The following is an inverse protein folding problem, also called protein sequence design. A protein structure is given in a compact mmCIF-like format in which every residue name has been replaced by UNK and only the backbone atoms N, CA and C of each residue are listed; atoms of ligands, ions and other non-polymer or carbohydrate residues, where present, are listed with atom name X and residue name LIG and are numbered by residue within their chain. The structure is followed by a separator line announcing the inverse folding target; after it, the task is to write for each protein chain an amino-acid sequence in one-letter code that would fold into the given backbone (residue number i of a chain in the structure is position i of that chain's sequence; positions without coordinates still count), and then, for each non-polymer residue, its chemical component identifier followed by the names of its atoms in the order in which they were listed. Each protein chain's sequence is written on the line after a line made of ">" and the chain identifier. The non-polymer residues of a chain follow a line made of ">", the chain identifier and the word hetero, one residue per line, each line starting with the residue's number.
data_IF_980666033232
#
_entry.id   IF_980666033232
#
_cell.length_a   1.000
_cell.length_b   1.000
_cell.length_c   1.000
_cell.angle_alpha   90.00
_cell.angle_beta   90.00
_cell.angle_gamma   90.00
#
_symmetry.space_group_name_H-M   'P 1'
#
loop_
_entity.id
_entity.type
_entity.pdbx_description
1 polymer ?
#
# COMPACT_ATOMS: atom_id res chain seq x y z
N UNK A 1 5.09 -24.54 1.48
CA UNK A 1 4.33 -23.66 3.12
C UNK A 1 5.64 -23.14 4.55
N UNK A 2 6.60 -23.66 4.54
CA UNK A 2 7.35 -23.59 5.48
C UNK A 2 8.53 -22.93 5.22
N UNK A 3 9.27 -22.96 4.19
CA UNK A 3 10.01 -21.93 3.29
C UNK A 3 9.41 -20.45 3.33
N UNK A 4 8.43 -20.32 2.65
CA UNK A 4 8.33 -18.51 3.08
C UNK A 4 7.34 -17.92 4.81
N UNK A 5 7.36 -18.66 5.50
CA UNK A 5 7.33 -18.20 6.97
C UNK A 5 8.74 -17.96 7.50
N UNK A 6 10.14 -18.59 7.04
CA UNK A 6 11.33 -18.23 7.05
C UNK A 6 11.86 -17.35 6.39
N UNK A 7 11.54 -16.90 5.37
CA UNK A 7 11.67 -15.57 4.55
C UNK A 7 11.03 -14.23 4.69
N UNK A 8 9.65 -14.61 5.61
CA UNK A 8 9.09 -13.17 5.93
C UNK A 8 9.51 -12.68 7.61
N UNK A 9 9.97 -14.04 8.07
CA UNK A 9 10.74 -13.74 9.33
C UNK A 9 12.19 -12.65 9.28
N UNK A 10 12.98 -12.42 7.79
CA UNK A 10 14.25 -11.83 7.48
C UNK A 10 13.63 -10.60 6.39
N UNK A 11 12.31 -10.77 5.90
CA UNK A 11 11.55 -9.77 5.04
C UNK A 11 10.24 -8.87 5.75
N UNK A 12 10.42 -8.15 7.06
CA UNK A 12 9.30 -7.87 7.46
C UNK A 12 8.43 -6.39 6.96
N UNK A 13 9.71 -6.07 5.96
CA UNK A 13 8.46 -5.20 4.53
C UNK A 13 8.25 -5.49 3.96
N UNK A 14 7.91 -7.01 3.54
CA UNK A 14 7.05 -7.81 2.55
C UNK A 14 5.73 -8.14 3.33
N UNK A 15 4.72 -7.98 1.93
CA UNK A 15 3.29 -7.97 1.97
C UNK A 15 2.93 -9.01 3.40
N UNK A 16 2.09 -9.12 4.40
CA UNK A 16 1.77 -9.60 5.45
C UNK A 16 -0.03 -10.19 5.36
N UNK A 17 -0.02 -10.13 4.31
CA UNK A 17 -1.80 -10.95 3.66
C UNK A 17 -1.72 -12.42 4.28
N UNK A 18 -1.03 -13.19 5.05
CA UNK A 18 -0.76 -14.24 4.22
C UNK A 18 -1.93 -15.16 5.45
N UNK A 19 -2.86 -15.82 4.09
CA UNK A 19 -4.47 -16.86 4.96
C UNK A 19 -5.25 -15.75 5.27
N UNK A 20 -5.16 -14.55 4.49
CA UNK A 20 -6.17 -13.69 4.53
C UNK A 20 -6.43 -13.36 3.06
N UNK A 21 -7.37 -13.67 2.59
CA UNK A 21 -7.78 -14.12 1.01
C UNK A 21 -8.93 -13.29 0.33
N UNK A 22 -9.42 -12.50 0.84
CA UNK A 22 -10.18 -11.44 0.62
C UNK A 22 -10.67 -10.19 1.66
N UNK A 23 -10.93 -9.05 1.56
CA UNK A 23 -11.70 -7.79 2.13
C UNK A 23 -10.13 -7.74 2.98
N UNK A 24 -9.06 -7.28 2.33
CA UNK A 24 -7.97 -6.94 3.22
C UNK A 24 -7.32 -5.74 2.13
N UNK A 25 -6.38 -4.90 2.96
CA UNK A 25 -5.47 -4.23 2.27
C UNK A 25 -3.78 -3.60 3.04
N UNK A 26 -2.79 -3.86 2.47
CA UNK A 26 -1.74 -3.08 2.72
C UNK A 26 -1.32 -2.36 1.51
N UNK A 27 -0.41 -1.17 2.65
CA UNK A 27 0.42 -0.52 1.94
C UNK A 27 1.47 0.80 2.46
N UNK A 28 2.30 0.86 2.14
CA UNK A 28 3.41 1.64 2.76
C UNK A 28 2.63 3.26 2.49
N UNK A 29 2.43 4.56 3.68
CA UNK A 29 2.29 5.41 3.73
C UNK A 29 3.22 6.04 3.46
N UNK A 30 3.75 7.34 2.78
CA UNK A 30 5.03 7.81 2.46
C UNK A 30 4.58 9.87 2.29
N UNK A 31 5.22 10.26 3.23
CA UNK A 31 4.67 11.25 3.63
C UNK A 31 5.60 12.56 3.19
N UNK A 32 5.94 13.55 1.73
CA UNK A 32 6.94 14.24 1.69
C UNK A 32 6.89 15.37 1.74
N UNK A 33 7.42 16.36 2.49
CA UNK A 33 7.52 17.55 2.48
C UNK A 33 8.55 18.55 2.25
N UNK A 34 8.29 19.96 2.10
CA UNK A 34 9.41 20.95 1.89
C UNK A 34 9.14 21.71 2.21
N UNK A 35 10.32 22.83 2.73
CA UNK A 35 9.90 24.17 3.26
C UNK A 35 9.02 25.37 2.08
N UNK A 36 8.90 24.91 1.02
CA UNK A 36 7.86 25.81 0.29
C UNK A 36 6.37 25.10 0.87
N UNK A 37 6.23 23.88 1.43
CA UNK A 37 4.83 23.48 1.97
C UNK A 37 4.05 22.36 0.54
N UNK A 38 4.73 22.32 -0.27
CA UNK A 38 4.50 21.27 -1.27
C UNK A 38 4.32 19.97 -0.81
N UNK A 39 3.47 19.45 -0.13
CA UNK A 39 2.80 18.30 0.52
C UNK A 39 2.33 17.03 -0.67
N UNK A 40 2.96 16.02 -0.99
CA UNK A 40 2.85 14.94 -1.99
C UNK A 40 2.62 14.01 -0.72
N UNK A 41 1.19 13.15 -0.48
CA UNK A 41 1.44 11.79 0.11
C UNK A 41 1.19 11.16 -0.85
N UNK A 42 1.67 9.85 -0.76
CA UNK A 42 1.48 8.51 -1.28
C UNK A 42 1.81 7.30 -0.68
N UNK A 43 0.59 6.81 -1.25
CA UNK A 43 -0.07 5.20 -0.64
C UNK A 43 0.72 4.68 -1.74
N UNK A 44 1.47 3.34 -1.67
CA UNK A 44 1.36 2.26 -2.35
C UNK A 44 1.30 0.72 -1.79
N UNK A 45 0.14 -0.11 -2.16
CA UNK A 45 -0.50 -0.71 -2.22
C UNK A 45 -0.95 -2.00 -2.72
N UNK A 46 -1.08 -3.11 -2.09
CA UNK A 46 -1.83 -4.25 -2.80
C UNK A 46 -3.64 -4.16 -1.76
N UNK A 47 -4.69 -4.14 -2.66
CA UNK A 47 -6.09 -4.21 -2.02
C UNK A 47 -6.63 -5.46 -2.82
N UNK A 48 -7.49 -6.07 -1.68
CA UNK A 48 -8.49 -7.43 -1.85
C UNK A 48 -9.63 -7.12 -1.97
N UNK A 49 -10.59 -7.08 -2.92
CA UNK A 49 -11.92 -7.36 -2.77
C UNK A 49 -12.69 -8.52 -2.06
N UNK A 50 -13.92 -8.32 -1.40
CA UNK A 50 -14.64 -10.08 -0.94
C UNK A 50 -14.82 -10.64 -1.90
N UNK A 51 -14.32 -10.66 -2.80
CA UNK A 51 -14.34 -11.98 -4.16
C UNK A 51 -12.69 -12.65 -3.98
N UNK A 52 -11.87 -12.09 -3.41
CA UNK A 52 -10.35 -12.42 -3.22
C UNK A 52 -9.86 -11.59 -4.57
N UNK A 53 -10.24 -10.85 -5.33
CA UNK A 53 -9.85 -10.19 -6.49
C UNK A 53 -8.45 -9.09 -5.73
N UNK A 54 -7.43 -9.47 -6.50
CA UNK A 54 -6.29 -8.25 -5.94
C UNK A 54 -5.85 -7.55 -6.77
N UNK A 55 -5.73 -6.32 -6.31
CA UNK A 55 -4.81 -4.95 -7.29
C UNK A 55 -4.16 -4.24 -6.48
N UNK A 56 -3.13 -4.21 -7.25
CA UNK A 56 -1.72 -3.05 -6.85
C UNK A 56 -1.89 -1.57 -6.76
N UNK A 57 -1.74 -0.84 -6.61
CA UNK A 57 -2.05 0.59 -6.81
C UNK A 57 -1.58 1.68 -6.04
N UNK A 58 -0.93 2.66 -6.48
CA UNK A 58 -0.31 3.98 -6.50
C UNK A 58 -1.68 4.85 -6.40
N UNK A 59 -1.93 5.24 -4.81
CA UNK A 59 -2.62 6.61 -4.69
C UNK A 59 -1.78 8.19 -4.01
N UNK A 60 -2.30 8.88 -4.79
CA UNK A 60 -1.20 10.06 -4.50
C UNK A 60 -2.26 11.11 -4.00
N UNK A 61 -1.87 11.58 -2.74
CA UNK A 61 -2.45 12.46 -2.52
C UNK A 61 -1.80 13.92 -2.35
N UNK A 62 -2.66 15.33 -2.81
CA UNK A 62 -2.22 16.20 -2.52
C UNK A 62 -3.00 17.42 -1.39
N UNK A 63 -2.39 17.45 -0.36
CA UNK A 63 -2.47 18.09 0.77
C UNK A 63 -2.95 19.51 0.57
N UNK A 64 -2.60 20.58 -0.23
CA UNK A 64 -2.62 21.79 -0.89
C UNK A 64 -3.97 21.71 -1.35
N UNK A 65 -4.45 21.34 -1.98
CA UNK A 65 -5.54 20.82 -3.29
C UNK A 65 -7.06 20.25 -2.80
N UNK A 66 -6.38 19.40 -1.80
CA UNK A 66 -7.41 18.39 -1.01
C UNK A 66 -7.76 17.70 -2.37
N UNK A 67 -6.85 17.10 -3.12
CA UNK A 67 -7.17 15.98 -4.22
C UNK A 67 -6.32 14.89 -4.02
N UNK A 68 -7.37 13.78 -4.31
CA UNK A 68 -6.84 12.63 -4.48
C UNK A 68 -6.73 11.57 -6.02
N UNK A 69 -5.63 11.33 -6.66
CA UNK A 69 -5.72 10.36 -7.48
C UNK A 69 -5.08 8.98 -7.17
N UNK A 70 -6.10 7.46 -7.41
CA UNK A 70 -5.90 6.76 -7.57
C UNK A 70 -5.03 5.81 -8.96
N UNK A 71 -4.06 5.19 -8.97
CA UNK A 71 -3.42 4.54 -10.41
C UNK A 71 -3.66 3.14 -10.33
N UNK A 72 -4.41 2.20 -10.87
CA UNK A 72 -4.03 1.13 -10.48
C UNK A 72 -2.98 0.52 -11.24
N UNK A 73 -2.41 -0.59 -10.84
CA UNK A 73 -1.31 -1.17 -11.48
C UNK A 73 -1.37 -2.75 -12.22
#
# INVERSE_FOLDING_TARGET
>A
MLTNKIQALFNPEQYHGRGINKRYFEGWFYKVVNAAEDKASFIVGIAMDENGDQQAFIQILDGKALTAVLKKA
#
